data_IF_960845577460
#
_entry.id   IF_960845577460
#
_cell.length_a   1.000
_cell.length_b   1.000
_cell.length_c   1.000
_cell.angle_alpha   90.00
_cell.angle_beta   90.00
_cell.angle_gamma   90.00
#
_symmetry.space_group_name_H-M   'P 1'
#
loop_
_entity.id
_entity.type
_entity.pdbx_description
1 polymer ?
#
# COMPACT_ATOMS: atom_id res chain seq x y z
N UNK A 1 6.53 4.12 -19.51
CA UNK A 1 5.85 3.20 -18.35
C UNK A 1 4.44 4.41 -18.57
N UNK A 2 3.14 3.77 -18.70
CA UNK A 2 1.90 4.55 -18.24
C UNK A 2 1.47 4.52 -16.77
N UNK A 3 1.34 5.43 -16.21
CA UNK A 3 0.88 5.74 -14.70
C UNK A 3 -0.84 5.88 -15.18
N UNK A 4 -1.87 4.82 -14.62
CA UNK A 4 -2.82 5.08 -14.26
C UNK A 4 -3.31 5.72 -13.00
N UNK A 5 -4.08 6.29 -13.09
CA UNK A 5 -4.39 7.33 -11.98
C UNK A 5 -5.68 6.95 -11.59
N UNK A 6 -5.88 6.67 -10.78
CA UNK A 6 -7.53 6.21 -10.20
C UNK A 6 -7.95 6.80 -9.05
N UNK A 7 -8.68 7.61 -9.12
CA UNK A 7 -10.01 8.33 -7.82
C UNK A 7 -10.44 7.65 -6.79
N UNK A 8 -10.43 7.55 -5.80
CA UNK A 8 -11.19 6.26 -5.26
C UNK A 8 -12.63 7.69 -4.80
N UNK A 9 -13.57 6.85 -4.06
CA UNK A 9 -14.87 7.72 -4.47
C UNK A 9 -15.28 7.51 -2.60
N UNK A 10 -15.80 8.91 -2.31
CA UNK A 10 -15.50 9.12 -1.00
C UNK A 10 -16.01 8.24 0.08
N UNK A 11 -16.75 7.61 -0.43
CA UNK A 11 -17.07 6.48 0.78
C UNK A 11 -15.86 5.07 1.03
N UNK A 12 -14.73 5.42 0.43
CA UNK A 12 -14.04 4.13 0.61
C UNK A 12 -12.45 4.67 0.99
N UNK A 13 -12.68 3.95 2.47
CA UNK A 13 -11.21 4.48 2.95
C UNK A 13 -10.11 4.65 2.10
N UNK A 14 -9.54 2.87 1.33
CA UNK A 14 -8.73 2.89 0.68
C UNK A 14 -9.08 1.60 -0.25
N UNK A 15 -8.42 1.43 -1.08
CA UNK A 15 -8.34 0.32 -2.25
C UNK A 15 -6.91 -0.42 -1.98
N UNK A 16 -6.97 -1.42 -2.19
CA UNK A 16 -5.37 -2.64 -2.82
C UNK A 16 -5.81 -2.90 -4.31
N UNK A 17 -5.19 -2.60 -4.71
CA UNK A 17 -4.66 -2.94 -6.26
C UNK A 17 -3.56 -4.21 -6.96
N UNK A 18 -3.55 -4.45 -8.01
CA UNK A 18 -2.84 -5.45 -7.67
C UNK A 18 -3.26 -6.88 -7.23
N UNK A 19 -4.23 -7.09 -7.03
CA UNK A 19 -4.50 -8.22 -5.84
C UNK A 19 -3.62 -9.64 -6.03
N UNK A 20 -2.85 -9.96 -4.97
CA UNK A 20 -2.42 -11.00 -4.66
C UNK A 20 -1.35 -11.15 -6.29
N UNK A 21 -0.80 -10.31 -6.43
CA UNK A 21 0.12 -9.34 -7.17
C UNK A 21 0.18 -10.03 -8.31
N UNK A 22 -0.89 -10.18 -9.52
CA UNK A 22 -1.56 -10.91 -10.76
C UNK A 22 -0.79 -10.10 -11.59
N UNK A 23 -0.53 -8.81 -11.35
CA UNK A 23 -0.09 -7.96 -12.84
C UNK A 23 1.33 -7.50 -11.95
N UNK A 24 2.37 -7.43 -13.89
CA UNK A 24 3.59 -7.12 -13.31
C UNK A 24 3.57 -5.63 -13.10
N UNK A 25 3.34 -4.90 -12.39
CA UNK A 25 2.99 -3.18 -11.88
C UNK A 25 3.56 -3.22 -10.67
N UNK A 26 4.05 -1.87 -9.86
CA UNK A 26 3.73 -1.19 -8.62
C UNK A 26 2.78 -0.27 -8.16
N UNK A 27 2.26 -0.60 -7.04
CA UNK A 27 1.23 0.50 -7.13
C UNK A 27 1.35 1.82 -6.05
N UNK A 28 1.75 2.76 -6.19
CA UNK A 28 2.18 4.25 -5.23
C UNK A 28 1.37 4.49 -5.06
N UNK A 29 0.41 4.59 -3.59
CA UNK A 29 -0.61 5.15 -2.66
C UNK A 29 -0.32 6.72 -2.37
N UNK A 30 -1.13 7.45 -2.47
CA UNK A 30 -0.96 9.01 -1.99
C UNK A 30 -0.93 9.20 -0.32
N UNK A 31 -0.10 9.61 0.05
CA UNK A 31 -0.19 10.05 1.49
C UNK A 31 -1.53 9.44 2.23
N UNK A 32 -2.36 9.75 2.16
CA UNK A 32 -3.35 9.53 2.97
C UNK A 32 -4.08 7.78 2.82
N UNK A 33 -4.10 7.29 1.48
CA UNK A 33 -4.05 5.86 1.13
C UNK A 33 -3.08 4.93 2.06
N UNK A 34 -1.89 5.78 1.95
CA UNK A 34 -0.54 4.86 2.43
C UNK A 34 -0.96 5.08 4.13
N UNK A 35 -1.53 6.13 4.84
CA UNK A 35 -1.80 5.80 5.99
C UNK A 35 -3.01 4.79 6.76
N UNK A 36 -3.79 4.93 5.80
CA UNK A 36 -5.04 3.83 6.21
C UNK A 36 -4.62 2.78 5.87
N UNK A 37 -3.84 2.42 4.86
CA UNK A 37 -3.27 1.25 4.89
C UNK A 37 -2.54 0.68 5.62
N UNK A 38 -1.75 1.46 6.27
CA UNK A 38 -0.52 1.29 7.52
C UNK A 38 -1.37 0.97 8.65
N UNK A 39 -2.61 1.75 9.43
CA UNK A 39 -3.38 1.99 10.56
C UNK A 39 -4.54 0.87 9.99
N UNK A 40 -4.71 0.04 8.93
CA UNK A 40 -6.17 -1.30 8.68
C UNK A 40 -4.71 -2.60 8.75
N UNK A 41 -3.57 -2.16 8.40
CA UNK A 41 -2.43 -3.14 8.74
C UNK A 41 -2.50 -3.66 10.36
N UNK A 42 -2.51 -2.57 11.35
CA UNK A 42 -1.63 -2.88 12.62
C UNK A 42 -3.26 -3.13 13.36
N UNK A 43 -4.26 -3.54 12.76
CA UNK A 43 -5.13 -3.91 13.14
C UNK A 43 -5.77 -5.32 13.78
N UNK A 44 -6.88 -5.95 14.55
CA UNK A 44 -6.87 -7.18 14.94
C UNK A 44 -7.16 -7.95 13.00
N UNK A 45 -7.79 -6.40 12.30
CA UNK A 45 -8.75 -7.19 11.03
C UNK A 45 -7.67 -7.61 9.80
N UNK A 46 -6.11 -7.13 9.74
CA UNK A 46 -5.16 -7.06 8.95
C UNK A 46 -5.62 -8.34 8.18
N UNK A 47 -5.54 -9.15 8.79
CA UNK A 47 -6.09 -10.59 7.78
C UNK A 47 -6.78 -10.58 6.47
N UNK A 48 -7.61 -9.82 6.92
CA UNK A 48 -8.68 -9.81 5.66
C UNK A 48 -8.07 -9.01 4.40
N UNK A 49 -6.66 -8.64 4.78
CA UNK A 49 -6.59 -8.07 3.39
C UNK A 49 -5.19 -9.83 3.08
N UNK A 50 -5.02 -10.19 1.44
CA UNK A 50 -4.12 -11.70 1.70
C UNK A 50 -3.10 -11.39 1.89
N UNK A 51 -2.20 -12.92 2.18
CA UNK A 51 -1.10 -12.06 2.49
C UNK A 51 -0.33 -12.68 1.79
N UNK A 52 -0.34 -12.28 0.32
CA UNK A 52 0.22 -11.82 -0.50
C UNK A 52 0.44 -10.23 -1.22
N UNK A 53 -0.85 -9.72 -0.78
CA UNK A 53 -0.88 -8.21 -0.75
C UNK A 53 -0.28 -7.88 0.14
N UNK A 54 -0.13 -8.00 1.40
CA UNK A 54 0.45 -7.64 2.24
C UNK A 54 1.83 -7.36 2.36
N UNK A 55 2.87 -8.51 1.43
CA UNK A 55 3.97 -8.89 1.14
C UNK A 55 4.62 -7.39 -0.02
N UNK A 56 3.45 -7.53 -0.93
CA UNK A 56 3.77 -6.67 -2.06
C UNK A 56 3.85 -5.27 -1.74
N UNK A 57 2.53 -5.00 -0.45
CA UNK A 57 2.78 -3.67 0.42
C UNK A 57 3.92 -3.00 1.12
N UNK A 58 4.21 -3.93 1.27
CA UNK A 58 6.12 -3.44 2.17
C UNK A 58 7.01 -3.65 1.12
N UNK A 59 6.64 -4.60 0.38
CA UNK A 59 8.09 -4.17 -1.28
C UNK A 59 8.01 -2.75 -2.09
N UNK A 60 6.57 -2.49 -2.63
CA UNK A 60 6.16 -0.99 -2.65
C UNK A 60 6.81 -0.20 -2.17
N UNK A 61 5.95 -0.29 -0.61
CA UNK A 61 6.87 0.82 0.02
C UNK A 61 8.00 1.12 0.26
N UNK A 62 8.84 -0.25 0.22
CA UNK A 62 10.33 0.08 0.00
C UNK A 62 10.97 0.31 -0.98
N UNK A 63 10.33 0.02 -2.37
CA UNK A 63 10.63 0.79 -3.36
C UNK A 63 10.42 1.52 -3.97
N UNK A 64 9.38 2.70 -3.54
CA UNK A 64 9.19 4.04 -3.50
C UNK A 64 9.53 4.86 -1.91
N UNK A 65 10.13 4.40 -1.41
CA UNK A 65 11.25 5.36 -0.49
C UNK A 65 12.69 5.60 -1.07
N UNK A 66 13.12 4.20 -1.45
CA UNK A 66 14.08 4.36 -2.13
C UNK A 66 14.33 5.43 -3.49
N UNK A 67 13.41 5.08 -4.32
CA UNK A 67 12.78 6.57 -5.30
C UNK A 67 12.61 7.54 -4.56
N UNK A 68 12.62 7.94 -3.49
CA UNK A 68 12.04 9.77 -2.76
C UNK A 68 10.20 9.53 -2.96
N UNK A 69 9.62 8.90 -3.57
CA UNK A 69 8.18 8.98 -3.56
C UNK A 69 7.92 8.44 -1.99
N UNK A 70 7.78 8.12 -1.49
CA UNK A 70 7.72 7.70 0.10
C UNK A 70 8.31 8.02 1.18
N UNK A 71 7.80 8.53 2.07
CA UNK A 71 8.82 9.04 3.32
C UNK A 71 9.08 7.47 4.20
N UNK A 72 10.46 7.85 4.51
CA UNK A 72 11.01 6.61 5.45
C UNK A 72 9.88 6.42 6.33
N UNK A 73 9.26 7.31 7.42
CA UNK A 73 8.12 7.41 7.96
C UNK A 73 7.05 6.71 7.56
N UNK A 74 6.94 7.47 6.41
CA UNK A 74 5.52 6.34 6.17
C UNK A 74 5.80 4.73 5.38
N UNK A 75 7.16 4.59 5.30
CA UNK A 75 7.30 2.80 4.76
C UNK A 75 7.43 1.95 6.08
N UNK A 76 8.21 2.81 7.49
CA UNK A 76 8.44 2.08 8.37
C UNK A 76 6.76 1.95 9.27
N UNK A 77 5.91 2.86 9.25
CA UNK A 77 4.57 2.51 9.78
C UNK A 77 3.72 1.29 9.11
N UNK A 78 4.17 1.07 7.30
CA UNK A 78 3.58 -0.39 7.13
C UNK A 78 4.48 -1.27 7.31
N UNK A 79 5.84 -1.07 7.17
CA UNK A 79 6.82 -2.60 8.08
C UNK A 79 6.60 -2.96 9.27
N UNK A 80 6.31 -1.78 10.15
CA UNK A 80 6.22 -2.64 11.65
C UNK A 80 4.90 -3.22 12.17
N UNK A 81 4.04 -3.30 11.13
CA UNK A 81 3.02 -4.32 11.55
C UNK A 81 3.23 -5.89 11.80
N UNK A 82 4.86 -6.50 10.93
CA UNK A 82 5.35 -7.27 11.22
C UNK A 82 5.68 -7.66 12.46
#
# INVERSE_FOLDING_TARGET
SEIAVTKVAENIDFIILNIEQNGYFRVNYDKESWFRIAKFLHSDAYHRIHVLNRAQLIDDAYYFMTQGYVSPSTFWKIASYL
#
